data_IF_673959312075
#
_entry.id   IF_673959312075
#
_cell.length_a   1.000
_cell.length_b   1.000
_cell.length_c   1.000
_cell.angle_alpha   90.00
_cell.angle_beta   90.00
_cell.angle_gamma   90.00
#
_symmetry.space_group_name_H-M   'P 1'
#
loop_
_entity.id
_entity.type
_entity.pdbx_description
1 polymer ?
#
# COMPACT_ATOMS: atom_id res chain seq x y z
N UNK A 1 11.91 -8.95 48.84
CA UNK A 1 11.01 -8.23 47.73
C UNK A 1 12.11 -8.12 46.42
N UNK A 2 11.44 -8.93 45.51
CA UNK A 2 11.77 -8.69 43.92
C UNK A 2 11.47 -9.49 42.95
N UNK A 3 9.85 -10.05 43.14
CA UNK A 3 9.66 -11.25 42.23
C UNK A 3 7.87 -10.82 41.86
N UNK A 4 7.65 -9.90 41.80
CA UNK A 4 6.12 -9.36 40.87
C UNK A 4 6.26 -8.62 39.84
N UNK A 5 7.31 -7.92 38.69
CA UNK A 5 7.11 -7.04 37.96
C UNK A 5 7.98 -7.75 36.84
N UNK A 6 7.98 -9.16 36.44
CA UNK A 6 8.39 -9.27 35.46
C UNK A 6 7.46 -10.09 34.50
N UNK A 7 6.34 -10.76 35.14
CA UNK A 7 5.41 -11.19 34.44
C UNK A 7 4.38 -10.66 33.90
N UNK A 8 4.32 -9.07 34.17
CA UNK A 8 3.24 -8.41 33.34
C UNK A 8 4.31 -8.00 31.92
N UNK A 9 5.55 -7.66 31.62
CA UNK A 9 6.29 -7.44 31.01
C UNK A 9 5.96 -8.68 29.78
N UNK A 10 6.11 -10.37 30.14
CA UNK A 10 6.27 -11.49 29.47
C UNK A 10 4.95 -11.41 28.56
N UNK A 11 3.78 -11.26 29.40
CA UNK A 11 2.34 -11.25 28.75
C UNK A 11 2.40 -9.71 28.22
N UNK A 12 2.87 -8.69 27.99
CA UNK A 12 2.82 -7.98 26.69
C UNK A 12 3.92 -8.30 25.44
N UNK A 13 5.01 -9.06 25.73
CA UNK A 13 5.78 -9.28 24.63
C UNK A 13 5.17 -10.61 23.99
N UNK A 14 4.62 -11.24 24.63
CA UNK A 14 3.56 -12.37 24.08
C UNK A 14 2.57 -11.85 23.55
N UNK A 15 1.75 -10.80 23.51
CA UNK A 15 0.71 -10.50 22.90
C UNK A 15 1.18 -9.43 21.82
N UNK A 16 2.91 -8.91 21.76
CA UNK A 16 3.64 -8.06 20.77
C UNK A 16 3.51 -9.41 19.54
N UNK A 17 3.86 -10.62 19.96
CA UNK A 17 3.95 -11.44 19.71
C UNK A 17 2.55 -11.86 18.03
N UNK A 18 1.10 -11.47 18.40
CA UNK A 18 0.19 -12.02 17.67
C UNK A 18 -0.52 -11.04 16.75
N UNK A 19 -0.19 -9.87 16.30
CA UNK A 19 -0.89 -8.28 15.50
C UNK A 19 0.15 -8.50 14.31
N UNK A 20 0.63 -9.36 13.99
CA UNK A 20 1.44 -9.52 12.66
C UNK A 20 0.30 -9.29 11.33
N UNK A 21 0.19 -8.96 10.49
CA UNK A 21 -0.68 -8.89 9.29
C UNK A 21 0.04 -9.45 8.17
N UNK A 22 0.62 -10.60 7.82
CA UNK A 22 1.50 -10.88 5.99
C UNK A 22 0.68 -10.54 4.95
N UNK A 23 1.17 -9.39 4.06
CA UNK A 23 0.41 -9.38 2.50
C UNK A 23 0.71 -10.98 2.13
N UNK A 24 -0.35 -11.14 1.49
CA UNK A 24 0.17 -12.46 0.03
C UNK A 24 0.38 -12.55 -0.77
N UNK A 25 1.73 -13.14 -1.06
CA UNK A 25 2.71 -12.81 -2.51
C UNK A 25 1.76 -13.12 -3.66
N UNK A 26 0.80 -13.20 -4.13
CA UNK A 26 0.08 -13.56 -5.02
C UNK A 26 -0.45 -12.35 -5.28
N UNK A 27 -1.13 -11.11 -4.36
CA UNK A 27 -1.59 -9.95 -4.06
C UNK A 27 -0.44 -8.88 -4.75
N UNK A 28 1.04 -9.28 -4.62
CA UNK A 28 2.05 -8.55 -4.59
C UNK A 28 2.22 -8.56 -6.20
N UNK A 29 2.36 -9.97 -6.26
CA UNK A 29 3.01 -10.67 -7.54
C UNK A 29 1.91 -9.72 -8.68
N UNK A 30 0.15 -9.96 -8.65
CA UNK A 30 -0.46 -9.27 -9.33
C UNK A 30 -0.26 -7.86 -9.85
N UNK A 31 -0.01 -7.16 -8.77
CA UNK A 31 0.23 -5.52 -8.70
C UNK A 31 1.62 -5.15 -9.40
N UNK A 32 2.40 -6.16 -9.02
CA UNK A 32 3.55 -5.88 -9.68
C UNK A 32 4.07 -5.86 -11.48
N UNK A 33 3.42 -7.09 -11.33
CA UNK A 33 2.95 -7.31 -13.08
C UNK A 33 2.12 -5.82 -13.83
N UNK A 34 1.34 -5.34 -13.04
CA UNK A 34 0.64 -4.11 -13.91
C UNK A 34 1.62 -2.97 -14.11
N UNK A 35 2.59 -2.87 -13.39
CA UNK A 35 3.44 -1.52 -13.93
C UNK A 35 4.18 -2.22 -15.24
N UNK A 36 4.74 -3.59 -14.97
CA UNK A 36 5.94 -4.16 -15.88
C UNK A 36 5.14 -4.16 -17.14
N UNK A 37 3.86 -4.46 -17.27
CA UNK A 37 2.26 -4.41 -18.29
C UNK A 37 2.75 -3.49 -18.68
N UNK A 38 2.72 -2.31 -18.30
CA UNK A 38 2.49 -0.80 -18.63
C UNK A 38 4.40 0.13 -19.52
N UNK A 39 5.02 -0.38 -18.53
CA UNK A 39 7.00 -0.19 -18.87
C UNK A 39 7.37 -0.91 -18.30
N UNK A 40 8.65 -2.13 -18.88
CA UNK A 40 9.03 -3.19 -19.02
C UNK A 40 10.17 -2.72 -17.55
N UNK A 41 10.53 -1.46 -17.95
CA UNK A 41 11.94 -1.33 -17.25
C UNK A 41 11.43 -0.29 -16.07
N UNK A 42 10.19 -0.39 -15.34
CA UNK A 42 9.85 0.27 -14.63
C UNK A 42 10.56 -0.21 -13.07
N UNK A 43 11.39 -1.42 -13.10
CA UNK A 43 12.11 -1.77 -11.85
C UNK A 43 13.49 -2.06 -12.21
N UNK A 44 14.05 -1.72 -13.87
CA UNK A 44 15.45 -2.24 -13.85
C UNK A 44 16.17 -1.18 -13.60
N UNK A 45 17.66 -1.41 -13.24
CA UNK A 45 18.28 -0.82 -12.43
C UNK A 45 18.13 0.11 -11.43
N UNK A 46 17.27 -0.23 -10.69
CA UNK A 46 16.28 0.72 -9.77
C UNK A 46 16.84 -0.33 -8.37
N UNK A 47 16.97 0.35 -7.56
CA UNK A 47 17.06 0.50 -5.79
C UNK A 47 15.94 -0.15 -5.02
N UNK A 48 15.50 -1.04 -4.86
CA UNK A 48 14.20 -1.11 -4.27
C UNK A 48 14.27 -1.41 -2.82
N UNK A 49 13.25 -0.58 -2.07
CA UNK A 49 13.58 -0.62 0.06
C UNK A 49 12.34 -1.01 0.45
N UNK A 50 11.74 -2.41 0.42
CA UNK A 50 11.44 -2.87 1.69
C UNK A 50 11.37 -3.40 3.06
N UNK A 51 11.53 -1.68 3.44
CA UNK A 51 10.94 -2.22 4.92
C UNK A 51 9.74 -3.47 5.21
N UNK A 52 10.17 -3.46 6.70
CA UNK A 52 9.33 -4.59 6.87
C UNK A 52 9.44 -4.87 8.60
N UNK A 53 9.04 -5.76 9.21
CA UNK A 53 8.70 -5.93 10.47
C UNK A 53 9.90 -7.30 10.66
N UNK A 54 9.57 -8.20 9.61
CA UNK A 54 10.30 -9.52 9.74
C UNK A 54 10.44 -9.51 8.21
N UNK A 55 12.03 -9.66 7.52
CA UNK A 55 12.08 -10.00 5.72
C UNK A 55 11.64 -11.34 5.56
N UNK A 56 12.16 -12.24 6.87
CA UNK A 56 12.05 -13.97 6.40
C UNK A 56 10.71 -14.51 5.69
N UNK A 57 9.69 -12.99 6.83
CA UNK A 57 8.44 -13.78 6.83
C UNK A 57 7.90 -12.20 5.50
N UNK A 58 8.48 -11.42 5.35
CA UNK A 58 8.08 -10.37 4.12
C UNK A 58 7.91 -11.34 2.85
N UNK A 59 6.77 -11.53 2.13
CA UNK A 59 6.34 -11.67 1.46
C UNK A 59 7.18 -10.80 0.02
N UNK A 60 7.19 -8.98 0.42
CA UNK A 60 7.55 -8.53 -0.45
C UNK A 60 9.26 -8.55 -0.86
N UNK A 61 9.90 -8.51 0.85
CA UNK A 61 11.19 -9.25 0.38
C UNK A 61 11.60 -10.46 -0.60
N UNK A 62 10.64 -11.73 -0.48
CA UNK A 62 10.59 -12.87 -0.79
C UNK A 62 10.46 -12.50 -2.60
N UNK A 63 9.34 -11.95 -2.75
CA UNK A 63 9.01 -11.43 -4.16
C UNK A 63 10.23 -10.86 -4.83
N UNK A 64 10.43 -9.80 -4.33
CA UNK A 64 11.76 -9.00 -5.29
C UNK A 64 13.08 -9.92 -4.98
N UNK A 65 13.55 -10.75 -4.59
CA UNK A 65 14.98 -10.83 -4.37
C UNK A 65 14.33 -12.81 -5.24
N UNK A 66 13.71 -13.15 -4.94
CA UNK A 66 13.53 -14.18 -6.29
C UNK A 66 13.37 -13.88 -7.58
N UNK A 67 12.98 -12.52 -7.71
CA UNK A 67 12.70 -11.75 -9.36
C UNK A 67 13.79 -10.57 -9.80
N UNK A 68 14.69 -10.87 -8.73
CA UNK A 68 15.93 -10.08 -8.88
C UNK A 68 16.14 -9.53 -9.99
N UNK A 69 17.01 -10.79 -10.67
CA UNK A 69 17.39 -11.15 -12.17
C UNK A 69 16.67 -10.93 -13.08
N UNK A 70 15.56 -11.40 -13.38
CA UNK A 70 14.01 -10.87 -13.78
C UNK A 70 13.95 -9.63 -13.93
N UNK A 71 13.59 -8.74 -12.82
CA UNK A 71 13.28 -7.16 -12.88
C UNK A 71 14.54 -6.63 -13.76
N UNK A 72 15.78 -7.07 -12.97
CA UNK A 72 17.11 -6.51 -13.53
C UNK A 72 17.29 -5.08 -12.40
N UNK A 73 17.20 -5.89 -11.13
CA UNK A 73 17.43 -5.08 -9.80
C UNK A 73 18.58 -4.39 -9.79
N UNK A 74 19.24 -3.13 -9.51
CA UNK A 74 20.43 -2.91 -9.45
C UNK A 74 21.06 -3.09 -7.99
N UNK A 75 20.19 -3.06 -7.17
CA UNK A 75 19.88 -3.49 -5.26
C UNK A 75 18.14 -3.83 -4.60
N UNK A 76 18.32 -4.86 -3.66
CA UNK A 76 17.59 -5.06 -2.67
C UNK A 76 17.68 -4.57 -1.48
N UNK A 77 17.20 -3.57 -1.06
CA UNK A 77 17.45 -2.83 0.50
C UNK A 77 16.00 -3.80 1.35
N UNK A 78 16.48 -4.17 2.84
CA UNK A 78 15.51 -4.20 3.66
C UNK A 78 15.79 -4.15 5.01
N UNK A 79 14.40 -4.07 5.97
CA UNK A 79 15.29 -3.81 7.26
C UNK A 79 14.18 -4.66 7.99
N UNK A 80 14.37 -5.09 9.14
CA UNK A 80 13.24 -5.93 10.00
C UNK A 80 13.18 -4.95 11.47
N UNK A 81 11.90 -4.80 12.06
CA UNK A 81 11.48 -4.33 13.28
C UNK A 81 12.07 -4.92 14.75
N UNK A 82 12.16 -4.58 15.84
CA UNK A 82 12.37 -4.93 16.83
C UNK A 82 10.91 -4.84 17.72
N UNK A 83 10.45 -6.32 17.95
CA UNK A 83 10.89 -7.49 18.14
C UNK A 83 10.44 -8.63 17.52
N UNK A 84 11.09 -8.60 16.37
CA UNK A 84 10.65 -9.72 15.47
C UNK A 84 11.28 -11.04 16.66
N UNK A 85 10.74 -12.14 16.73
CA UNK A 85 11.01 -13.01 17.57
C UNK A 85 12.04 -14.16 16.58
N UNK A 86 11.72 -13.68 15.19
CA UNK A 86 11.68 -14.99 13.77
C UNK A 86 13.11 -15.01 13.39
N UNK A 87 13.09 -13.39 13.54
CA UNK A 87 14.77 -12.54 12.87
C UNK A 87 15.67 -13.12 13.43
N UNK A 88 15.81 -13.94 14.68
CA UNK A 88 16.66 -14.62 15.68
C UNK A 88 16.78 -16.03 15.65
N UNK A 89 15.16 -16.54 15.65
CA UNK A 89 14.97 -17.90 15.88
C UNK A 89 15.71 -18.66 14.89
N UNK A 90 15.27 -18.34 13.70
CA UNK A 90 15.79 -19.61 12.70
C UNK A 90 17.10 -19.38 12.51
N UNK A 91 18.23 -18.19 13.15
CA UNK A 91 19.48 -17.69 13.15
C UNK A 91 19.75 -19.35 14.00
N UNK A 92 18.99 -20.03 14.76
CA UNK A 92 19.28 -20.86 15.85
C UNK A 92 18.99 -22.36 15.38
N UNK A 93 18.15 -22.22 14.19
CA UNK A 93 18.20 -23.55 13.34
C UNK A 93 19.46 -23.39 12.41
N UNK A 94 20.54 -22.51 12.53
CA UNK A 94 21.59 -22.59 11.40
C UNK A 94 22.91 -22.44 11.83
N UNK A 95 23.56 -23.05 13.17
CA UNK A 95 24.65 -23.84 13.40
C UNK A 95 25.34 -22.94 14.33
N UNK A 96 26.46 -23.06 15.70
CA UNK A 96 26.42 -22.38 16.11
C UNK A 96 28.45 -21.78 15.39
N UNK A 97 28.03 -20.92 14.91
CA UNK A 97 29.59 -20.26 14.70
C UNK A 97 30.38 -20.10 15.04
N UNK A 98 31.28 -20.57 15.00
CA UNK A 98 32.80 -21.10 16.02
C UNK A 98 33.56 -19.61 15.67
N UNK A 99 33.07 -19.18 14.91
CA UNK A 99 34.67 -17.38 14.07
C UNK A 99 33.49 -16.25 14.70
N UNK A 100 32.74 -16.47 15.68
CA UNK A 100 32.44 -14.84 16.00
C UNK A 100 33.08 -15.23 17.71
N UNK A 101 33.78 -13.88 18.37
CA UNK A 101 33.57 -13.85 19.54
C UNK A 101 32.29 -14.54 20.39
N UNK A 102 32.58 -15.33 21.35
CA UNK A 102 31.25 -15.67 21.95
C UNK A 102 30.87 -14.40 23.14
N UNK A 103 29.78 -13.63 22.50
CA UNK A 103 29.61 -12.84 23.62
C UNK A 103 29.29 -13.55 24.87
N UNK A 104 29.25 -13.38 25.53
CA UNK A 104 28.50 -13.72 27.28
C UNK A 104 27.30 -13.05 27.30
N UNK A 105 26.30 -13.41 26.84
CA UNK A 105 24.77 -13.43 26.94
C UNK A 105 23.79 -13.78 25.96
N UNK A 106 22.55 -13.47 26.52
CA UNK A 106 21.81 -13.78 25.38
C UNK A 106 21.69 -13.05 24.07
N UNK A 107 21.43 -13.82 23.12
CA UNK A 107 21.49 -12.64 21.87
C UNK A 107 20.79 -12.05 22.16
N UNK A 108 20.94 -10.31 21.81
CA UNK A 108 20.29 -9.47 21.79
C UNK A 108 19.43 -8.86 20.73
N UNK A 109 18.60 -9.44 20.92
CA UNK A 109 16.81 -9.04 19.55
C UNK A 109 17.13 -8.14 18.80
N UNK A 110 18.22 -7.41 18.12
CA UNK A 110 18.17 -6.43 17.35
C UNK A 110 17.29 -6.52 16.22
N UNK A 111 16.99 -5.11 15.50
CA UNK A 111 16.69 -5.28 13.49
C UNK A 111 17.87 -5.06 13.11
N UNK A 112 17.70 -5.54 11.92
CA UNK A 112 18.74 -6.66 10.73
C UNK A 112 18.53 -5.35 9.71
N UNK A 113 19.56 -5.14 9.27
CA UNK A 113 19.31 -4.79 7.34
C UNK A 113 19.81 -5.77 7.02
N UNK A 114 19.51 -5.61 5.48
CA UNK A 114 19.70 -6.50 4.25
C UNK A 114 20.14 -6.05 3.38
N UNK A 115 20.86 -6.29 2.31
CA UNK A 115 20.89 -5.48 0.85
C UNK A 115 21.60 -6.55 0.09
N UNK A 116 20.93 -7.01 -0.51
CA UNK A 116 21.04 -7.54 -2.25
C UNK A 116 21.52 -6.89 -3.23
N UNK A 117 22.73 -7.14 -3.67
CA UNK A 117 23.66 -7.01 -4.94
C UNK A 117 23.55 -7.89 -5.84
N UNK A 118 23.33 -9.14 -5.80
CA UNK A 118 23.91 -9.95 -6.42
C UNK A 118 23.06 -11.24 -6.05
N UNK A 119 21.86 -12.17 -7.26
CA UNK A 119 22.35 -13.16 -6.74
C UNK A 119 21.99 -14.22 -7.83
N UNK A 120 22.60 -15.77 -7.23
CA UNK A 120 23.22 -16.75 -8.21
C UNK A 120 22.36 -18.05 -7.45
N UNK A 121 21.83 -18.98 -8.31
CA UNK A 121 22.26 -20.67 -7.37
C UNK A 121 23.52 -20.90 -7.09
N UNK A 122 23.30 -21.21 -5.56
CA UNK A 122 24.69 -21.51 -5.04
C UNK A 122 25.01 -22.81 -4.61
N UNK A 123 23.54 -24.03 -4.50
CA UNK A 123 24.01 -25.39 -4.47
C UNK A 123 24.12 -26.17 -5.98
N UNK A 124 23.25 -25.24 -6.81
CA UNK A 124 24.13 -26.26 -8.26
C UNK A 124 22.58 -26.83 -8.87
N UNK A 125 21.74 -26.86 -8.10
CA UNK A 125 20.41 -27.46 -8.18
C UNK A 125 19.38 -27.47 -9.38
N UNK A 126 20.16 -26.27 -9.97
CA UNK A 126 18.91 -24.94 -11.10
C UNK A 126 17.92 -24.75 -10.87
N UNK A 127 17.42 -23.79 -9.66
CA UNK A 127 16.94 -23.24 -9.18
C UNK A 127 17.23 -22.24 -7.94
N UNK A 128 16.68 -21.04 -7.93
CA UNK A 128 17.19 -19.86 -7.06
C UNK A 128 16.07 -19.88 -5.99
N UNK A 129 16.92 -20.59 -4.77
CA UNK A 129 15.73 -19.72 -3.94
C UNK A 129 15.84 -19.57 -2.54
N UNK A 130 15.00 -19.34 -1.51
CA UNK A 130 15.68 -18.56 -0.21
C UNK A 130 16.64 -18.91 0.79
N UNK A 131 16.92 -20.46 0.45
CA UNK A 131 17.76 -20.92 1.09
C UNK A 131 19.65 -20.63 0.67
N UNK A 132 19.21 -20.21 -1.07
CA UNK A 132 20.50 -19.79 -1.01
C UNK A 132 20.98 -17.93 -0.98
N UNK A 133 19.54 -17.36 -0.95
CA UNK A 133 19.75 -15.99 -0.21
C UNK A 133 20.38 -16.33 0.71
N UNK A 134 20.41 -17.33 2.01
CA UNK A 134 19.98 -17.20 3.43
C UNK A 134 21.90 -17.41 3.05
N UNK A 135 22.17 -18.82 2.40
CA UNK A 135 23.60 -19.06 2.10
C UNK A 135 24.54 -17.65 1.97
N UNK A 136 24.35 -17.19 0.70
CA UNK A 136 24.57 -15.99 0.17
C UNK A 136 25.08 -14.88 1.69
N UNK A 137 24.13 -14.97 2.02
CA UNK A 137 23.99 -13.78 3.01
C UNK A 137 25.02 -14.26 4.42
N UNK A 138 25.64 -15.41 4.46
CA UNK A 138 26.25 -15.90 5.44
C UNK A 138 27.58 -15.30 4.64
N UNK A 139 27.72 -15.96 3.83
CA UNK A 139 28.90 -15.73 2.85
C UNK A 139 29.41 -14.25 2.86
N UNK A 140 28.34 -13.06 3.28
CA UNK A 140 28.56 -11.80 3.02
C UNK A 140 29.71 -11.46 2.14
N UNK A 141 29.77 -11.71 1.08
CA UNK A 141 30.45 -11.61 0.14
C UNK A 141 29.99 -10.10 -0.86
N UNK A 142 28.89 -10.56 -1.55
CA UNK A 142 28.09 -9.49 -2.47
C UNK A 142 27.04 -8.97 -1.67
N UNK A 143 26.14 -9.74 -0.77
CA UNK A 143 25.46 -9.17 0.15
C UNK A 143 25.50 -9.38 1.43
N UNK A 144 25.12 -8.33 2.15
CA UNK A 144 25.33 -7.55 3.52
C UNK A 144 24.11 -8.08 4.39
N UNK A 145 24.59 -8.52 5.32
CA UNK A 145 23.61 -9.14 6.70
C UNK A 145 24.61 -8.08 7.57
N UNK A 146 23.83 -7.04 8.73
CA UNK A 146 24.35 -6.76 9.95
C UNK A 146 22.89 -5.91 10.68
N UNK A 147 23.40 -5.91 12.19
CA UNK A 147 22.77 -5.58 13.03
C UNK A 147 22.95 -3.58 13.02
N UNK A 148 21.40 -3.20 12.92
CA UNK A 148 21.10 -2.10 13.90
C UNK A 148 21.37 -1.65 14.70
N UNK A 149 21.98 -0.26 14.63
CA UNK A 149 21.89 0.33 16.06
C UNK A 149 20.43 0.37 16.86
N UNK A 150 19.60 0.93 16.15
CA UNK A 150 18.30 1.15 16.93
C UNK A 150 17.45 0.01 16.90
N UNK A 151 16.09 0.58 16.80
CA UNK A 151 14.92 -0.83 16.74
C UNK A 151 14.03 -0.85 14.89
N UNK A 152 14.90 -0.36 14.23
CA UNK A 152 14.65 -0.25 12.87
C UNK A 152 13.28 0.72 12.05
N UNK A 153 12.93 1.41 12.73
CA UNK A 153 11.75 2.55 12.91
C UNK A 153 12.23 3.06 11.53
N UNK A 154 11.38 3.12 11.17
CA UNK A 154 11.85 4.00 9.53
C UNK A 154 12.05 5.89 9.32
N UNK A 155 11.90 6.03 10.78
CA UNK A 155 12.17 7.28 11.11
C UNK A 155 14.16 7.51 11.56
N UNK A 156 14.15 6.60 12.08
CA UNK A 156 15.85 5.95 12.92
C UNK A 156 16.69 6.74 11.53
N UNK A 157 17.47 7.15 11.87
CA UNK A 157 18.95 7.94 11.17
C UNK A 157 19.65 6.89 10.15
N UNK A 158 19.71 6.09 10.48
CA UNK A 158 20.26 4.17 9.90
C UNK A 158 19.15 4.10 8.81
N UNK A 159 17.55 3.95 9.24
CA UNK A 159 16.90 3.84 8.28
C UNK A 159 16.33 5.01 7.29
N UNK A 160 16.58 5.73 7.58
CA UNK A 160 16.46 7.02 7.05
C UNK A 160 17.99 7.62 5.67
N UNK A 161 19.03 6.55 6.22
CA UNK A 161 20.33 6.59 5.24
C UNK A 161 20.03 5.73 3.71
N UNK A 162 19.08 4.45 4.55
CA UNK A 162 18.67 3.42 3.89
C UNK A 162 17.71 3.67 2.53
N UNK A 163 16.46 4.94 3.32
CA UNK A 163 16.07 5.28 2.56
C UNK A 163 16.50 6.20 1.17
N UNK A 164 17.12 6.97 1.49
CA UNK A 164 17.93 7.84 0.73
C UNK A 164 18.88 7.15 -0.29
N UNK A 165 19.23 5.79 -0.10
CA UNK A 165 19.83 5.03 -1.38
C UNK A 165 19.17 4.46 -1.84
N UNK A 166 17.92 4.51 -1.44
CA UNK A 166 16.62 3.72 -2.42
C UNK A 166 16.06 4.75 -3.90
N UNK A 167 15.83 4.14 -4.63
CA UNK A 167 14.87 4.66 -5.67
C UNK A 167 13.35 4.66 -5.38
N UNK A 168 12.79 3.71 -4.87
CA UNK A 168 11.77 3.04 -4.92
C UNK A 168 11.31 2.44 -3.47
N UNK A 169 10.17 2.38 -2.96
CA UNK A 169 9.94 2.44 -1.84
C UNK A 169 8.70 0.81 -1.65
N UNK A 170 8.73 0.02 -1.69
CA UNK A 170 7.44 -1.16 -1.58
C UNK A 170 7.18 -1.79 -0.48
N UNK A 171 6.10 -1.86 0.22
CA UNK A 171 5.80 -1.87 1.55
C UNK A 171 4.18 -2.17 1.75
N UNK A 172 4.06 -2.85 3.20
CA UNK A 172 3.19 -2.91 3.72
C UNK A 172 3.46 -1.98 4.97
N UNK A 173 3.35 -0.31 4.88
CA UNK A 173 3.37 0.59 6.10
C UNK A 173 2.72 0.45 7.12
N UNK A 174 3.13 0.28 8.82
CA UNK A 174 2.19 0.87 9.38
C UNK A 174 0.72 1.53 9.56
N UNK A 175 -0.29 1.10 9.92
CA UNK A 175 -1.20 2.43 9.22
C UNK A 175 -1.50 3.19 10.51
N UNK A 176 -1.18 3.09 11.78
CA UNK A 176 -0.92 3.93 12.29
C UNK A 176 -0.15 4.97 12.40
N UNK A 177 1.31 5.27 11.88
CA UNK A 177 1.97 5.99 11.64
C UNK A 177 1.78 6.26 9.71
N UNK A 178 0.86 5.62 9.31
CA UNK A 178 0.67 6.29 7.26
C UNK A 178 1.07 7.70 7.08
N UNK A 179 0.19 8.56 7.54
CA UNK A 179 0.22 9.81 7.22
C UNK A 179 1.55 10.51 7.36
N UNK A 180 2.75 9.96 8.62
CA UNK A 180 3.62 11.01 8.50
C UNK A 180 5.04 9.46 7.60
N UNK A 181 4.29 8.40 7.20
CA UNK A 181 5.07 7.37 6.57
C UNK A 181 5.13 7.73 4.42
N UNK A 182 4.20 8.43 4.69
CA UNK A 182 3.72 8.98 3.64
C UNK A 182 3.95 10.39 2.90
N UNK A 183 4.43 11.02 4.13
CA UNK A 183 4.84 12.67 4.43
C UNK A 183 6.32 12.20 4.17
N UNK A 184 7.29 11.69 4.47
CA UNK A 184 8.57 11.30 4.70
C UNK A 184 9.00 10.42 2.94
N UNK A 185 7.85 9.62 2.40
CA UNK A 185 8.60 9.30 1.21
C UNK A 185 8.64 10.66 0.34
N UNK A 186 7.42 11.33 0.42
CA UNK A 186 7.17 13.00 -0.36
C UNK A 186 8.38 13.49 0.01
N UNK A 187 9.03 13.51 1.10
CA UNK A 187 10.04 14.76 1.87
C UNK A 187 11.13 14.16 0.88
N UNK A 188 11.37 12.59 0.84
CA UNK A 188 12.49 12.44 0.34
C UNK A 188 12.55 12.01 -1.75
N UNK A 189 11.61 12.48 -2.13
CA UNK A 189 11.11 12.20 -3.76
C UNK A 189 11.62 11.05 -3.73
N UNK A 190 10.52 9.39 -2.82
CA UNK A 190 10.56 8.53 -3.72
C UNK A 190 9.41 8.04 -4.77
N UNK A 191 9.65 7.40 -5.60
CA UNK A 191 8.78 6.62 -6.27
C UNK A 191 8.26 5.70 -4.88
N UNK A 192 6.98 5.10 -4.97
CA UNK A 192 6.47 4.03 -4.14
C UNK A 192 5.52 3.41 -4.34
N UNK A 193 5.08 2.15 -3.91
CA UNK A 193 3.83 1.39 -3.92
C UNK A 193 3.95 0.73 -3.19
N UNK A 194 2.99 1.33 -1.80
CA UNK A 194 2.36 1.23 -0.75
C UNK A 194 1.21 0.39 -0.27
N UNK A 195 0.64 -0.29 0.48
CA UNK A 195 -0.59 -0.89 1.07
C UNK A 195 -1.32 0.88 1.65
N UNK A 196 -1.87 0.86 1.81
CA UNK A 196 -3.40 1.89 2.67
C UNK A 196 -4.37 1.21 2.92
N UNK A 197 -5.48 1.49 3.86
CA UNK A 197 -6.52 1.31 4.11
C UNK A 197 -7.53 2.55 3.23
N UNK A 198 -8.90 2.03 2.35
CA UNK A 198 -9.02 2.85 1.71
C UNK A 198 -9.52 4.49 2.39
N UNK A 199 -10.06 4.67 3.54
CA UNK A 199 -10.11 5.86 4.45
C UNK A 199 -8.61 7.32 3.96
N UNK A 200 -7.58 6.56 3.84
CA UNK A 200 -6.34 7.46 3.88
C UNK A 200 -6.81 8.50 2.49
N UNK A 201 -7.47 8.02 1.55
CA UNK A 201 -7.91 9.00 0.52
C UNK A 201 -8.72 10.02 0.73
N UNK A 202 -9.28 10.18 1.86
CA UNK A 202 -10.11 11.42 2.94
C UNK A 202 -8.74 11.89 3.38
N UNK A 203 -7.71 11.61 3.81
CA UNK A 203 -7.12 12.81 4.58
C UNK A 203 -6.46 13.73 3.92
N UNK A 204 -6.30 14.62 4.48
CA UNK A 204 -6.22 16.26 3.06
C UNK A 204 -4.81 15.71 2.89
N UNK A 205 -3.67 15.41 3.79
CA UNK A 205 -2.53 15.37 2.82
C UNK A 205 -2.30 15.18 1.08
N UNK A 206 -3.38 13.57 1.68
CA UNK A 206 -3.49 12.54 0.32
C UNK A 206 -3.95 12.76 -0.34
N UNK A 207 -5.42 13.29 -0.26
CA UNK A 207 -6.45 13.58 -1.23
C UNK A 207 -5.68 14.67 -2.38
N UNK A 208 -4.76 15.69 -1.68
CA UNK A 208 -4.46 16.60 -1.72
C UNK A 208 -3.18 16.43 -3.43
N UNK A 209 -2.41 14.72 -2.72
CA UNK A 209 -1.47 14.44 -3.71
C UNK A 209 -2.30 13.83 -5.10
N UNK A 210 -3.13 12.93 -4.38
CA UNK A 210 -3.96 12.81 -5.62
C UNK A 210 -4.76 13.87 -6.92
N UNK A 211 -5.53 14.43 -6.06
CA UNK A 211 -5.82 15.51 -6.97
C UNK A 211 -4.78 16.25 -7.58
N UNK A 212 -3.58 16.63 -7.48
CA UNK A 212 -2.27 17.46 -7.71
C UNK A 212 -1.45 16.37 -9.12
N UNK A 213 -2.44 14.97 -8.78
CA UNK A 213 -1.48 13.57 -9.81
C UNK A 213 -0.51 13.90 -9.55
N UNK A 214 0.04 13.45 -7.73
CA UNK A 214 1.42 13.21 -7.58
C UNK A 214 1.07 11.87 -6.77
N UNK A 215 0.04 10.99 -6.59
CA UNK A 215 -0.19 10.30 -6.05
C UNK A 215 -1.20 9.49 -6.44
N UNK A 216 -1.82 8.06 -6.70
CA UNK A 216 -2.74 7.73 -7.09
C UNK A 216 -3.22 6.01 -7.08
N UNK A 217 -4.54 5.91 -6.83
CA UNK A 217 -4.59 4.14 -6.48
C UNK A 217 -3.60 2.96 -7.52
N UNK A 218 -3.06 2.05 -7.24
CA UNK A 218 -2.41 1.28 -7.88
C UNK A 218 -3.81 0.40 -8.87
N UNK A 219 -3.67 -0.54 -8.99
CA UNK A 219 -4.67 -1.27 -10.19
C UNK A 219 -5.26 -1.87 -9.31
N UNK A 220 -6.40 -1.56 -8.83
CA UNK A 220 -7.85 -2.27 -8.46
C UNK A 220 -7.89 -1.38 -7.05
N UNK A 221 -9.20 -1.72 -6.73
CA UNK A 221 -9.73 -1.70 -5.36
C UNK A 221 -10.62 -2.88 -5.04
N UNK A 222 -10.90 -2.45 -3.48
CA UNK A 222 -11.53 -3.59 -3.05
C UNK A 222 -10.55 -5.44 -2.33
N UNK A 223 -11.62 -6.55 -3.10
CA UNK A 223 -10.93 -7.28 -3.17
C UNK A 223 -9.01 -7.66 -3.89
N UNK A 224 -8.88 -6.53 -4.51
CA UNK A 224 -7.52 -6.82 -4.92
C UNK A 224 -6.00 -7.04 -3.75
N UNK A 225 -6.39 -6.75 -2.86
CA UNK A 225 -6.09 -7.17 -1.77
C UNK A 225 -7.09 -8.13 -1.12
N UNK A 226 -6.44 -9.81 -1.23
CA UNK A 226 -7.73 -10.74 -0.76
C UNK A 226 -7.36 -10.83 0.40
N UNK A 227 -6.38 -10.17 1.49
CA UNK A 227 -6.38 -10.43 2.75
C UNK A 227 -4.82 -10.97 3.43
N UNK A 228 -4.86 -10.67 4.48
CA UNK A 228 -3.63 -10.90 5.47
C UNK A 228 -3.62 -12.20 5.88
N UNK A 229 -2.24 -13.38 5.91
CA UNK A 229 -1.69 -14.21 6.71
C UNK A 229 -1.96 -13.46 7.85
N UNK A 230 -2.33 -14.24 9.32
CA UNK A 230 -2.10 -13.96 10.49
C UNK A 230 -1.83 -15.09 11.25
N UNK A 231 -1.81 -15.12 12.44
CA UNK A 231 -1.08 -15.72 13.11
C UNK A 231 -2.02 -16.68 13.74
N UNK A 232 -1.99 -18.11 13.89
CA UNK A 232 -2.33 -19.20 14.44
C UNK A 232 -3.35 -19.21 15.78
N UNK A 233 -2.36 -17.95 16.68
CA UNK A 233 -3.23 -17.38 17.97
C UNK A 233 -4.40 -16.24 17.44
N UNK A 234 -4.31 -15.86 16.25
CA UNK A 234 -5.51 -14.94 16.01
C UNK A 234 -6.81 -15.45 15.50
N UNK A 235 -7.41 -15.22 16.49
CA UNK A 235 -9.31 -15.61 16.66
C UNK A 235 -9.64 -15.30 15.07
N UNK A 236 -10.56 -16.16 14.75
CA UNK A 236 -10.80 -16.08 13.48
C UNK A 236 -12.16 -15.59 13.90
N UNK A 237 -12.36 -14.45 13.07
CA UNK A 237 -13.78 -14.04 13.61
C UNK A 237 -14.61 -13.49 11.87
N UNK A 238 -16.41 -13.57 11.56
CA UNK A 238 -16.71 -13.19 10.45
C UNK A 238 -16.58 -13.85 9.19
N UNK A 239 -17.45 -13.45 8.36
CA UNK A 239 -17.42 -13.93 7.07
C UNK A 239 -16.43 -14.30 6.30
N UNK A 240 -15.41 -13.11 6.55
CA UNK A 240 -13.98 -12.38 5.93
C UNK A 240 -12.85 -13.24 6.42
N UNK A 241 -12.89 -14.26 7.14
CA UNK A 241 -12.20 -14.99 7.75
C UNK A 241 -11.95 -16.58 7.31
N UNK A 242 -10.71 -16.81 6.72
CA UNK A 242 -10.67 -18.60 5.75
C UNK A 242 -9.22 -18.87 6.24
N UNK A 243 -9.09 -20.06 6.05
CA UNK A 243 -7.85 -21.32 5.95
C UNK A 243 -7.32 -21.56 4.52
N UNK A 244 -6.59 -21.32 4.21
CA UNK A 244 -5.92 -21.87 2.69
C UNK A 244 -5.58 -23.00 2.83
N UNK A 245 -5.61 -23.95 1.84
CA UNK A 245 -4.93 -25.62 1.52
C UNK A 245 -3.81 -25.39 2.53
N UNK A 246 -2.90 -24.35 2.50
CA UNK A 246 -1.94 -24.68 3.35
C UNK A 246 -1.68 -24.45 4.68
N UNK A 247 -3.04 -24.37 5.35
CA UNK A 247 -3.55 -24.62 6.61
C UNK A 247 -2.80 -22.89 7.55
N UNK A 248 -2.93 -21.63 6.20
CA UNK A 248 -2.75 -20.60 6.92
C UNK A 248 -3.94 -19.74 6.78
N UNK A 249 -3.95 -18.86 8.23
CA UNK A 249 -5.19 -18.37 8.55
C UNK A 249 -5.39 -17.17 7.95
N UNK A 250 -5.93 -16.87 6.53
CA UNK A 250 -6.20 -15.30 6.38
C UNK A 250 -7.76 -14.28 6.66
N UNK A 251 -7.06 -13.33 7.14
CA UNK A 251 -8.54 -12.22 7.36
C UNK A 251 -8.49 -11.06 6.38
N UNK A 252 -9.36 -11.37 5.43
CA UNK A 252 -9.94 -9.79 4.65
C UNK A 252 -10.26 -9.33 5.43
N UNK A 253 -9.69 -7.84 4.72
CA UNK A 253 -10.10 -6.33 5.14
C UNK A 253 -10.35 -6.16 3.59
N UNK A 254 -11.56 -5.57 3.57
CA UNK A 254 -12.67 -5.23 2.24
C UNK A 254 -12.17 -3.81 1.85
N UNK A 255 -10.90 -2.92 2.72
CA UNK A 255 -10.85 -1.62 3.22
C UNK A 255 -9.54 -1.44 2.39
N UNK A 256 -8.90 -2.29 2.02
CA UNK A 256 -7.46 -2.24 1.43
C UNK A 256 -7.19 -1.50 0.41
N UNK A 257 -6.19 -0.93 -0.13
CA UNK A 257 -5.49 -0.43 -1.52
C UNK A 257 -4.01 0.10 -1.34
N UNK A 258 -3.80 -0.21 -2.86
CA UNK A 258 -2.48 0.18 -2.76
C UNK A 258 -2.37 1.62 -3.54
N UNK A 259 -1.51 2.25 -2.73
CA UNK A 259 -1.08 4.04 -2.82
C UNK A 259 -0.15 3.85 -3.90
N UNK A 260 -0.11 4.76 -4.59
CA UNK A 260 1.61 4.49 -5.54
C UNK A 260 1.96 6.05 -6.49
N UNK A 261 3.11 6.37 -6.48
CA UNK A 261 3.14 7.58 -7.58
C UNK A 261 4.22 6.85 -8.95
N UNK A 262 4.05 5.11 -8.66
CA UNK A 262 4.64 4.71 -10.00
C UNK A 262 3.11 4.54 -11.01
N UNK A 263 3.47 4.54 -12.35
CA UNK A 263 2.82 4.62 -13.49
C UNK A 263 2.26 3.41 -13.81
N UNK A 264 0.53 3.33 -13.98
CA UNK A 264 0.33 2.13 -15.05
C UNK A 264 -0.72 2.23 -15.89
N UNK A 265 -0.91 1.52 -16.59
CA UNK A 265 -1.63 1.89 -17.66
C UNK A 265 -3.17 1.73 -17.46
N UNK A 266 -3.81 1.49 -16.26
CA UNK A 266 -5.10 1.55 -15.57
C UNK A 266 -5.41 3.16 -15.38
N UNK A 267 -4.10 3.83 -15.32
CA UNK A 267 -4.55 5.24 -15.28
C UNK A 267 -4.77 6.30 -16.23
N UNK A 268 -4.58 5.43 -17.09
CA UNK A 268 -4.94 5.79 -18.22
C UNK A 268 -5.96 5.24 -19.61
N UNK A 269 -6.70 4.42 -18.91
CA UNK A 269 -7.58 3.79 -19.34
C UNK A 269 -8.69 4.69 -19.45
N UNK A 270 -9.43 5.10 -20.31
CA UNK A 270 -10.54 6.15 -20.69
C UNK A 270 -12.17 5.36 -20.14
N UNK A 271 -12.83 6.16 -19.22
CA UNK A 271 -14.17 5.22 -19.15
C UNK A 271 -15.03 5.56 -20.08
N UNK A 272 -15.24 4.57 -20.57
CA UNK A 272 -16.65 4.23 -21.06
C UNK A 272 -18.00 4.95 -20.97
N UNK A 273 -18.50 5.64 -21.06
CA UNK A 273 -19.41 7.11 -21.01
C UNK A 273 -20.85 7.07 -22.10
N UNK A 274 -22.26 6.67 -21.50
CA UNK A 274 -22.94 6.97 -22.28
C UNK A 274 -23.24 8.92 -21.83
N UNK A 275 -24.01 9.04 -22.89
CA UNK A 275 -24.59 10.38 -22.78
C UNK A 275 -25.44 10.94 -21.70
N UNK A 276 -26.17 11.68 -21.22
CA UNK A 276 -27.31 11.44 -19.92
C UNK A 276 -28.43 11.10 -20.73
N UNK A 277 -28.88 11.22 -22.02
CA UNK A 277 -30.07 10.48 -22.45
C UNK A 277 -30.06 9.03 -21.80
N UNK A 278 -29.26 8.43 -22.50
CA UNK A 278 -28.68 7.86 -22.77
C UNK A 278 -28.76 6.04 -21.48
N UNK A 279 -28.04 7.04 -20.41
CA UNK A 279 -28.18 6.50 -19.42
C UNK A 279 -29.79 6.80 -18.29
N UNK A 280 -29.83 7.65 -18.65
CA UNK A 280 -31.22 7.86 -18.08
C UNK A 280 -32.33 6.62 -18.89
N UNK A 281 -32.09 5.76 -19.90
CA UNK A 281 -32.96 5.23 -20.62
C UNK A 281 -32.36 3.83 -20.56
N UNK A 282 -31.08 3.80 -20.44
CA UNK A 282 -30.55 2.24 -20.14
C UNK A 282 -29.40 1.53 -19.28
N UNK A 283 -29.59 2.95 -18.39
CA UNK A 283 -28.52 2.61 -17.15
C UNK A 283 -29.08 1.25 -16.33
N UNK A 284 -28.34 0.21 -15.81
CA UNK A 284 -28.76 -0.80 -14.87
C UNK A 284 -29.49 -0.27 -13.44
N UNK A 285 -29.17 0.83 -13.16
CA UNK A 285 -28.92 1.35 -11.75
C UNK A 285 -30.43 2.19 -11.82
N UNK A 286 -31.63 1.22 -11.04
CA UNK A 286 -32.95 2.06 -11.28
C UNK A 286 -32.72 3.31 -10.18
N UNK A 287 -32.06 4.22 -9.95
CA UNK A 287 -31.96 5.19 -9.31
C UNK A 287 -31.04 6.24 -10.26
N UNK A 288 -31.11 5.75 -11.62
CA UNK A 288 -30.77 6.69 -12.61
C UNK A 288 -31.84 6.58 -13.76
N UNK A 289 -31.68 5.11 -14.21
CA UNK A 289 -32.82 4.98 -15.14
C UNK A 289 -34.59 5.36 -15.19
N UNK A 290 -35.00 5.29 -16.23
CA UNK A 290 -36.30 6.13 -16.41
C UNK A 290 -36.41 6.93 -15.16
N UNK A 291 -35.33 7.97 -14.71
CA UNK A 291 -35.69 9.29 -14.15
C UNK A 291 -35.58 10.49 -15.16
N UNK A 292 -36.49 11.01 -14.92
CA UNK A 292 -36.70 12.44 -15.64
C UNK A 292 -35.61 13.44 -15.97
N UNK A 293 -34.32 13.69 -15.57
CA UNK A 293 -33.07 14.07 -15.12
C UNK A 293 -32.51 13.52 -13.82
N UNK A 294 -31.28 13.86 -13.95
CA UNK A 294 -29.49 13.75 -13.13
C UNK A 294 -30.42 14.59 -11.62
N UNK A 295 -30.29 14.03 -10.24
CA UNK A 295 -30.46 15.30 -9.26
C UNK A 295 -29.38 15.81 -9.41
N UNK A 296 -29.46 16.81 -8.83
CA UNK A 296 -28.66 18.29 -8.53
C UNK A 296 -28.60 18.01 -6.95
N UNK A 297 -27.54 19.32 -6.71
CA UNK A 297 -27.11 19.43 -5.22
C UNK A 297 -27.95 21.20 -5.12
N UNK A 298 -29.18 21.04 -3.98
CA UNK A 298 -29.27 21.88 -3.44
C UNK A 298 -28.25 23.31 -3.50
N UNK A 299 -27.25 23.43 -2.76
CA UNK A 299 -26.38 24.20 -2.18
C UNK A 299 -24.71 24.21 -3.19
N UNK A 300 -24.82 23.27 -4.16
CA UNK A 300 -23.93 23.84 -5.23
C UNK A 300 -23.86 23.73 -5.99
N UNK A 301 -23.46 23.96 -7.68
CA UNK A 301 -24.11 24.27 -8.73
C UNK A 301 -23.70 23.10 -9.56
N UNK A 302 -23.68 21.85 -9.09
CA UNK A 302 -23.97 20.11 -9.65
C UNK A 302 -24.42 19.06 -9.49
N UNK A 303 -24.11 18.32 -10.87
CA UNK A 303 -25.43 17.39 -10.33
C UNK A 303 -24.95 15.85 -9.34
N UNK A 304 -25.49 15.39 -8.63
CA UNK A 304 -25.08 14.04 -8.15
C UNK A 304 -24.89 12.83 -8.87
N UNK A 305 -24.16 12.00 -8.84
CA UNK A 305 -24.04 10.68 -9.79
C UNK A 305 -23.64 9.93 -8.78
N UNK A 306 -24.56 8.82 -8.68
CA UNK A 306 -24.45 8.39 -7.56
C UNK A 306 -23.44 6.56 -7.80
N UNK A 307 -23.54 6.37 -8.95
CA UNK A 307 -22.55 5.39 -9.94
C UNK A 307 -21.48 6.20 -10.38
N UNK A 308 -20.27 5.35 -10.90
CA UNK A 308 -19.28 6.07 -11.27
C UNK A 308 -19.13 5.49 -13.29
N UNK A 309 -19.89 4.45 -13.36
CA UNK A 309 -20.52 4.44 -14.42
C UNK A 309 -21.42 4.66 -14.81
N UNK A 310 -22.50 6.00 -14.67
CA UNK A 310 -23.63 6.65 -14.67
C UNK A 310 -23.02 7.95 -14.85
N UNK A 311 -21.40 8.39 -14.70
CA UNK A 311 -21.10 9.48 -15.32
C UNK A 311 -21.38 9.87 -16.67
N UNK A 312 -22.23 11.20 -17.15
CA UNK A 312 -22.24 11.54 -18.08
C UNK A 312 -21.69 11.70 -19.01
N UNK A 313 -21.21 11.53 -20.51
CA UNK A 313 -20.12 11.54 -21.55
C UNK A 313 -20.57 13.38 -21.95
N UNK A 314 -21.92 14.36 -21.88
CA UNK A 314 -21.90 15.49 -22.54
C UNK A 314 -22.22 16.43 -21.52
N UNK A 315 -21.96 15.91 -19.91
CA UNK A 315 -22.54 16.95 -19.16
C UNK A 315 -20.75 17.69 -19.00
N UNK A 316 -20.56 19.06 -18.81
CA UNK A 316 -19.59 19.89 -18.98
C UNK A 316 -19.34 20.40 -17.44
N UNK A 317 -20.38 20.59 -16.44
CA UNK A 317 -20.64 21.36 -14.89
C UNK A 317 -19.48 19.94 -13.80
N UNK A 318 -20.06 20.22 -12.88
CA UNK A 318 -19.48 19.99 -11.75
C UNK A 318 -20.42 18.56 -11.40
N UNK A 319 -19.67 17.26 -11.32
CA UNK A 319 -20.60 16.15 -10.83
C UNK A 319 -20.03 15.80 -9.44
N UNK A 320 -20.90 15.39 -8.69
CA UNK A 320 -20.27 14.62 -7.32
C UNK A 320 -20.52 13.31 -7.56
N UNK A 321 -19.32 12.50 -7.62
CA UNK A 321 -19.11 10.96 -7.41
C UNK A 321 -18.42 10.05 -6.37
N UNK A 322 -18.98 8.70 -6.66
CA UNK A 322 -18.67 7.84 -5.08
C UNK A 322 -16.88 8.45 -5.50
N UNK A 323 -16.49 8.12 -3.69
CA UNK A 323 -14.81 7.99 -3.84
C UNK A 323 -14.26 6.77 -4.50
N UNK A 324 -15.00 5.59 -4.69
CA UNK A 324 -14.67 4.72 -5.10
C UNK A 324 -14.18 4.75 -7.17
N UNK A 325 -15.09 6.00 -7.69
CA UNK A 325 -14.76 6.86 -8.49
C UNK A 325 -12.70 7.02 -8.92
N UNK A 326 -12.17 7.02 -7.88
CA UNK A 326 -10.85 7.12 -8.27
C UNK A 326 -10.25 5.97 -8.44
N UNK A 327 -10.72 5.11 -8.66
CA UNK A 327 -10.21 3.26 -8.94
C UNK A 327 -10.27 3.36 -10.25
N UNK A 328 -10.83 4.43 -10.89
CA UNK A 328 -11.25 4.10 -12.20
C UNK A 328 -10.60 5.89 -12.66
N UNK A 329 -10.54 6.72 -12.01
CA UNK A 329 -9.69 8.13 -12.27
C UNK A 329 -8.74 8.19 -13.49
N UNK A 330 -8.67 8.64 -14.55
CA UNK A 330 -8.35 8.90 -15.82
C UNK A 330 -8.23 10.63 -15.67
N UNK A 331 -6.80 10.87 -15.84
CA UNK A 331 -6.41 12.28 -15.19
C UNK A 331 -6.50 13.16 -16.70
N UNK A 332 -6.76 12.34 -17.94
CA UNK A 332 -6.71 12.82 -19.11
C UNK A 332 -7.89 13.03 -19.87
N UNK A 333 -9.17 12.02 -18.71
CA UNK A 333 -10.69 12.31 -18.90
C UNK A 333 -11.49 13.24 -18.12
N UNK A 334 -10.79 12.99 -16.50
CA UNK A 334 -11.35 14.13 -15.75
C UNK A 334 -10.14 15.00 -15.20
N UNK A 335 -10.81 15.77 -14.58
CA UNK A 335 -10.23 16.68 -13.28
C UNK A 335 -11.11 16.64 -11.87
N UNK A 336 -10.06 16.83 -11.16
CA UNK A 336 -10.97 16.29 -9.29
C UNK A 336 -10.89 17.94 -9.21
N UNK A 337 -11.52 18.56 -8.75
CA UNK A 337 -11.93 19.54 -7.73
C UNK A 337 -11.68 19.78 -6.55
N UNK A 338 -12.91 19.03 -5.91
CA UNK A 338 -12.64 18.70 -4.67
C UNK A 338 -13.42 17.47 -3.88
N UNK A 339 -13.05 17.16 -2.49
CA UNK A 339 -14.32 16.81 -2.15
C UNK A 339 -14.97 16.92 -0.95
N UNK A 340 -16.44 16.73 -0.90
CA UNK A 340 -17.32 16.50 0.06
C UNK A 340 -17.43 15.40 1.08
N UNK A 341 -17.88 16.08 2.91
CA UNK A 341 -18.05 17.20 3.11
C UNK A 341 -16.76 18.49 3.12
N UNK A 342 -14.98 17.86 2.70
CA UNK A 342 -14.12 18.63 3.67
C UNK A 342 -14.04 20.01 2.70
N UNK A 343 -13.70 19.93 1.49
CA UNK A 343 -13.53 20.96 0.54
C UNK A 343 -12.31 21.26 1.00
N UNK A 344 -10.73 20.58 0.80
CA UNK A 344 -10.05 20.42 1.62
C UNK A 344 -8.79 21.71 0.75
N UNK A 345 -9.60 22.04 -0.38
CA UNK A 345 -8.74 23.22 -1.93
C UNK A 345 -9.83 24.36 -1.34
N UNK A 346 -10.43 24.41 -1.33
CA UNK A 346 -11.26 26.05 -0.59
C UNK A 346 -11.28 26.30 0.70
N UNK A 347 -10.31 25.27 2.13
CA UNK A 347 -9.45 25.27 2.95
C UNK A 347 -8.69 25.74 2.72
N UNK A 348 -7.92 25.10 1.73
CA UNK A 348 -6.34 25.64 1.80
C UNK A 348 -6.21 26.68 0.76
N UNK A 349 -7.18 27.72 0.60
CA UNK A 349 -7.15 28.84 0.09
C UNK A 349 -7.44 29.93 1.01
N UNK A 350 -7.50 29.60 2.26
CA UNK A 350 -8.18 30.34 3.58
C UNK A 350 -9.83 30.59 3.45
N UNK A 351 -10.33 30.16 2.28
CA UNK A 351 -11.95 30.61 2.20
C UNK A 351 -12.79 30.22 3.10
N UNK A 352 -13.78 30.55 3.66
CA UNK A 352 -14.86 29.87 4.28
C UNK A 352 -15.48 28.26 3.63
N UNK A 353 -14.90 27.19 4.36
CA UNK A 353 -15.63 25.84 4.20
C UNK A 353 -17.07 26.14 4.36
N UNK A 354 -17.19 25.49 2.60
CA UNK A 354 -18.59 25.35 2.27
C UNK A 354 -19.27 24.38 3.56
N UNK A 355 -21.14 24.33 3.45
CA UNK A 355 -21.77 23.25 4.34
C UNK A 355 -21.80 21.74 3.50
N UNK A 356 -21.81 20.96 4.28
CA UNK A 356 -21.92 19.83 3.42
C UNK A 356 -22.87 20.03 2.31
N UNK A 357 -22.87 19.31 1.53
CA UNK A 357 -23.85 19.57 0.29
C UNK A 357 -25.18 18.60 0.28
N UNK A 358 -26.15 19.47 -0.17
CA UNK A 358 -27.61 18.88 0.26
C UNK A 358 -28.26 18.62 -0.94
N UNK A 359 -28.89 17.43 -0.64
CA UNK A 359 -29.82 16.86 -2.12
C UNK A 359 -31.49 17.28 -1.42
N UNK A 360 -32.39 17.19 -2.15
CA UNK A 360 -33.38 17.38 -1.60
C UNK A 360 -33.72 17.65 -0.57
N UNK A 361 -32.67 19.15 0.17
CA UNK A 361 -33.12 19.65 1.53
C UNK A 361 -32.18 18.64 2.56
N UNK A 362 -32.28 17.56 2.40
CA UNK A 362 -31.26 16.86 3.58
C UNK A 362 -29.45 16.72 3.02
N UNK A 363 -28.86 16.75 3.85
CA UNK A 363 -27.62 16.55 3.50
C UNK A 363 -26.59 15.26 3.15
N UNK A 364 -26.27 15.35 2.14
CA UNK A 364 -25.79 14.29 1.08
C UNK A 364 -24.77 13.00 2.35
N UNK A 365 -25.61 12.07 3.02
CA UNK A 365 -24.61 11.34 3.68
C UNK A 365 -22.93 10.36 3.31
N UNK A 366 -22.86 10.92 1.94
CA UNK A 366 -21.62 9.92 1.59
C UNK A 366 -20.87 11.13 0.87
N UNK A 367 -19.51 10.84 1.32
CA UNK A 367 -17.82 11.56 1.04
C UNK A 367 -18.11 11.29 -0.74
N UNK A 368 -18.23 12.70 -1.50
CA UNK A 368 -18.57 12.70 -2.55
C UNK A 368 -17.44 13.53 -3.18
N UNK A 369 -16.37 13.29 -4.69
CA UNK A 369 -15.59 13.74 -5.12
C UNK A 369 -15.98 14.29 -6.25
N UNK A 370 -15.74 15.46 -6.10
CA UNK A 370 -16.35 16.90 -7.52
C UNK A 370 -15.48 16.41 -7.98
N UNK A 371 -15.57 16.50 -9.74
CA UNK A 371 -14.71 16.38 -10.84
C UNK A 371 -15.40 17.21 -11.79
N UNK A 372 -14.92 17.31 -12.98
CA UNK A 372 -15.29 18.65 -14.10
C UNK A 372 -14.59 16.81 -14.80
N UNK A 373 -15.52 16.91 -16.30
CA UNK A 373 -14.76 16.43 -17.23
C UNK A 373 -13.07 17.60 -17.60
N UNK A 374 -11.88 16.80 -18.05
CA UNK A 374 -10.83 17.33 -18.21
C UNK A 374 -11.11 18.41 -19.72
N UNK A 375 -10.32 19.40 -19.80
CA UNK A 375 -10.19 20.49 -20.81
C UNK A 375 -9.18 19.86 -21.41
N UNK A 376 -8.01 19.00 -21.72
CA UNK A 376 -7.11 18.42 -21.82
C UNK A 376 -7.98 17.50 -23.19
N UNK A 377 -7.57 18.30 -24.82
CA UNK A 377 -8.36 17.41 -25.88
C UNK A 377 -8.33 15.89 -25.83
N UNK A 378 -9.29 15.57 -26.27
CA UNK A 378 -9.56 14.10 -27.00
C UNK A 378 -9.44 14.17 -28.07
#
# INVERSE_FOLDING_TARGET
MARKSSIKNLKKARKAKNDEFYTQYIDIQKEIEKYLDYDSNTFRNKVIYCNCDDPFESNFFRYFVLNFNRLGLKQLITTSYKPSPVANIQLQLFGDDKTLPKSKGRPKVTANKFIINEVHDIDGDGEFDLKDVAKQLKANKHNEWAPLEKNGDFRSPECVELLKKSDIVITNPPFSLFREYVKQLFDYDKKFLIIGNINCLTYREIFQKVKKNKAWLGNGMGRWISGFIVPKSYELYGSEARIDKNGDRIVATNNCLWLTNLDHGRRHQPLPLMTMAENLKYSKHKEIKDKKEYPKYDNYDAIEVPFTDAIPSDYKGVMGVPITFLDKYNPEQFEIIDINPHFFTIVEKGLPKPPQLKIAGRNDPYARILIKKSRKII
#
